data_IF_335491935604
#
_entry.id   IF_335491935604
#
_cell.length_a   1.000
_cell.length_b   1.000
_cell.length_c   1.000
_cell.angle_alpha   90.00
_cell.angle_beta   90.00
_cell.angle_gamma   90.00
#
_symmetry.space_group_name_H-M   'P 1'
#
loop_
_entity.id
_entity.type
_entity.pdbx_description
1 polymer ?
#
# COMPACT_ATOMS: atom_id res chain seq x y z
N UNK A 1 10.95 -4.51 -7.72
CA UNK A 1 10.11 -4.91 -5.72
C UNK A 1 11.53 -5.11 -4.72
N UNK A 2 11.84 -4.39 -3.71
CA UNK A 2 12.71 -4.55 -2.75
C UNK A 2 12.25 -4.53 -1.43
N UNK A 3 13.55 -5.80 -0.81
CA UNK A 3 13.34 -6.19 0.76
C UNK A 3 13.75 -4.68 1.30
N UNK A 4 13.80 -4.51 2.90
CA UNK A 4 14.16 -4.00 3.30
C UNK A 4 14.96 -5.22 5.30
N UNK A 5 15.93 -5.15 5.16
CA UNK A 5 16.79 -5.73 6.52
C UNK A 5 16.38 -5.00 7.62
N UNK A 6 16.03 -6.15 8.63
CA UNK A 6 15.85 -6.25 9.76
C UNK A 6 16.59 -5.41 10.61
N UNK A 7 16.74 -4.50 11.89
CA UNK A 7 17.82 -3.93 12.70
C UNK A 7 17.88 -5.21 13.46
N UNK A 8 18.75 -5.21 14.53
CA UNK A 8 19.66 -6.39 15.09
C UNK A 8 18.62 -5.96 16.60
N UNK A 9 18.14 -5.18 16.85
CA UNK A 9 17.25 -4.91 18.00
C UNK A 9 15.55 -4.91 17.94
N UNK A 10 15.20 -5.46 16.59
CA UNK A 10 13.94 -5.49 16.33
C UNK A 10 13.71 -6.88 16.38
N UNK A 11 11.96 -7.29 16.36
CA UNK A 11 11.58 -8.33 16.31
C UNK A 11 9.81 -8.24 16.20
N UNK A 12 10.06 -8.94 14.52
CA UNK A 12 8.26 -8.74 13.67
C UNK A 12 7.32 -9.36 15.02
N UNK A 13 6.48 -8.81 15.03
CA UNK A 13 5.10 -9.22 15.28
C UNK A 13 4.66 -10.40 14.71
N UNK A 14 4.76 -11.99 15.13
CA UNK A 14 4.27 -13.10 14.48
C UNK A 14 3.06 -13.26 13.30
N UNK A 15 1.70 -12.44 14.29
CA UNK A 15 0.88 -12.46 12.92
C UNK A 15 0.99 -11.52 11.71
N UNK A 16 2.13 -10.50 11.71
CA UNK A 16 1.99 -10.08 10.48
C UNK A 16 3.00 -10.71 9.66
N UNK A 17 3.89 -11.96 9.88
CA UNK A 17 4.64 -12.51 9.43
C UNK A 17 3.85 -13.79 8.88
N UNK A 18 2.92 -14.20 9.52
CA UNK A 18 1.87 -15.28 9.10
C UNK A 18 0.89 -14.43 7.59
N UNK A 19 0.67 -13.33 7.83
CA UNK A 19 -0.42 -12.81 7.15
C UNK A 19 0.29 -12.50 5.85
N UNK A 20 2.16 -12.33 5.70
CA UNK A 20 2.87 -11.84 4.95
C UNK A 20 3.52 -12.91 4.03
N UNK A 21 3.62 -13.98 4.99
CA UNK A 21 4.36 -14.83 4.37
C UNK A 21 6.44 -14.21 4.55
N UNK A 22 6.46 -13.58 4.63
CA UNK A 22 8.16 -12.69 4.60
C UNK A 22 8.47 -13.05 6.06
N UNK A 23 9.40 -13.87 6.33
CA UNK A 23 10.28 -14.52 7.50
C UNK A 23 11.40 -13.09 7.31
N UNK A 24 12.00 -12.98 8.90
CA UNK A 24 13.17 -11.79 8.99
C UNK A 24 14.19 -12.66 7.83
N UNK A 25 14.34 -14.06 8.06
CA UNK A 25 15.56 -14.84 7.41
C UNK A 25 15.63 -14.04 5.91
N UNK A 26 14.41 -14.58 5.23
CA UNK A 26 14.30 -13.81 3.96
C UNK A 26 14.46 -12.10 3.21
N UNK A 27 13.59 -11.40 4.49
CA UNK A 27 14.05 -9.83 4.67
C UNK A 27 15.54 -10.10 4.85
N UNK A 28 16.36 -10.60 5.83
CA UNK A 28 17.76 -10.18 5.87
C UNK A 28 18.68 -10.40 4.77
N UNK A 29 18.29 -11.46 3.89
CA UNK A 29 18.98 -12.59 2.96
C UNK A 29 18.59 -11.54 1.90
N UNK A 30 17.68 -11.33 1.52
CA UNK A 30 17.11 -10.38 -0.41
C UNK A 30 17.34 -8.66 0.11
N UNK A 31 17.63 -7.98 1.64
CA UNK A 31 16.68 -6.92 2.10
C UNK A 31 18.06 -6.15 1.81
N UNK A 32 17.53 -4.94 1.25
CA UNK A 32 18.85 -3.60 1.47
C UNK A 32 18.89 -3.24 3.09
N UNK A 33 19.86 -2.07 3.10
CA UNK A 33 20.14 -1.34 4.38
C UNK A 33 18.46 -0.18 4.45
N UNK A 34 18.17 0.12 5.34
CA UNK A 34 16.78 0.80 5.42
C UNK A 34 17.09 2.51 5.36
N UNK A 35 18.68 2.44 5.29
CA UNK A 35 19.09 4.08 4.22
C UNK A 35 18.72 3.78 3.02
N UNK A 36 19.53 2.70 1.86
CA UNK A 36 19.04 2.06 0.81
C UNK A 36 18.06 2.37 0.51
N UNK A 37 17.01 1.22 1.62
CA UNK A 37 15.69 1.40 0.84
C UNK A 37 14.88 2.12 0.91
N UNK A 38 14.79 2.91 2.18
CA UNK A 38 14.49 4.91 2.30
C UNK A 38 14.96 5.64 0.88
N UNK A 39 16.23 5.97 0.33
CA UNK A 39 16.68 6.80 -0.24
C UNK A 39 16.13 6.25 -2.09
N UNK A 40 15.60 4.54 -2.54
CA UNK A 40 15.05 3.78 -3.47
C UNK A 40 13.83 4.40 -3.56
N UNK A 41 12.88 4.51 -2.05
CA UNK A 41 11.46 4.67 -2.13
C UNK A 41 11.50 6.59 -2.45
N UNK A 42 12.37 7.15 -2.00
CA UNK A 42 12.05 8.73 -2.71
C UNK A 42 12.64 8.75 -4.03
N UNK A 43 13.75 8.39 -4.37
CA UNK A 43 13.89 8.49 -6.17
C UNK A 43 12.43 8.50 -6.58
N UNK A 44 11.76 7.00 -6.04
CA UNK A 44 10.52 6.96 -6.91
C UNK A 44 9.88 8.62 -6.67
N UNK A 45 9.35 8.63 -5.34
CA UNK A 45 8.44 9.43 -4.68
C UNK A 45 8.60 10.98 -5.15
N UNK A 46 9.51 11.47 -5.25
CA UNK A 46 10.06 12.82 -5.91
C UNK A 46 10.19 12.96 -7.19
N UNK A 47 9.88 12.01 -8.15
CA UNK A 47 10.00 12.72 -9.46
C UNK A 47 8.54 14.06 -9.71
N UNK A 48 9.15 14.97 -10.54
CA UNK A 48 7.78 16.12 -10.31
C UNK A 48 6.71 15.28 -11.27
N UNK A 49 5.49 16.32 -10.36
CA UNK A 49 4.41 16.20 -10.55
C UNK A 49 4.02 14.54 -11.07
N UNK A 50 4.53 13.91 -9.35
CA UNK A 50 4.22 12.39 -9.19
C UNK A 50 2.70 12.72 -7.83
N UNK A 51 1.37 11.84 -8.18
CA UNK A 51 0.87 11.17 -7.31
C UNK A 51 0.66 10.13 -6.62
N UNK A 52 1.74 9.96 -5.51
CA UNK A 52 1.65 8.78 -4.55
C UNK A 52 0.39 8.42 -3.84
N UNK A 53 -0.36 7.00 -4.77
CA UNK A 53 -1.21 6.65 -3.88
C UNK A 53 -1.05 5.53 -3.79
N UNK A 54 -2.01 4.46 -3.20
CA UNK A 54 -2.34 3.04 -2.60
C UNK A 54 -3.90 3.30 -2.28
N UNK A 55 -3.89 2.28 -1.50
CA UNK A 55 -5.29 1.76 -0.76
C UNK A 55 -5.16 1.54 0.69
N UNK A 56 -5.90 2.45 1.25
CA UNK A 56 -5.55 2.80 2.59
C UNK A 56 -4.01 3.51 3.07
N UNK A 57 -3.24 4.01 2.33
CA UNK A 57 -1.84 4.40 2.23
C UNK A 57 -1.79 5.89 3.13
N UNK A 58 -2.92 6.77 3.06
CA UNK A 58 -3.13 7.59 4.25
C UNK A 58 -2.89 7.74 5.12
N UNK A 59 -3.29 6.26 6.06
CA UNK A 59 -3.81 6.34 7.00
C UNK A 59 -2.33 5.06 7.51
N UNK A 60 -1.88 4.16 7.05
CA UNK A 60 -0.86 3.70 7.13
C UNK A 60 0.43 4.23 6.29
N UNK A 61 0.69 3.72 4.96
CA UNK A 61 1.70 3.08 4.61
C UNK A 61 2.54 4.75 4.05
N UNK A 62 1.99 5.79 4.43
CA UNK A 62 2.22 6.80 4.08
C UNK A 62 3.47 7.43 5.30
N UNK A 63 2.69 7.06 6.76
CA UNK A 63 3.11 7.27 8.35
C UNK A 63 4.34 6.17 8.11
N UNK A 64 3.89 4.73 7.77
CA UNK A 64 5.70 4.01 7.52
C UNK A 64 6.81 4.66 6.76
N UNK A 65 5.86 5.26 5.32
CA UNK A 65 7.31 6.44 4.92
C UNK A 65 7.81 7.83 5.24
N UNK A 66 6.89 8.17 6.22
CA UNK A 66 7.12 8.90 7.14
C UNK A 66 8.22 8.99 8.46
N UNK A 67 8.03 7.81 8.93
CA UNK A 67 8.82 7.54 9.79
C UNK A 67 10.56 6.50 9.71
N UNK A 68 10.35 5.86 8.14
CA UNK A 68 11.00 5.64 7.44
C UNK A 68 12.19 6.70 7.15
N UNK A 69 11.80 7.87 6.45
CA UNK A 69 12.41 8.95 6.06
C UNK A 69 13.12 9.79 7.42
N UNK A 70 12.35 9.66 8.37
CA UNK A 70 12.37 10.53 9.15
C UNK A 70 13.58 9.52 10.12
N UNK A 71 14.14 8.35 10.17
CA UNK A 71 14.83 7.76 10.97
C UNK A 71 15.71 7.66 9.91
N UNK A 72 15.84 8.28 8.66
CA UNK A 72 16.74 7.91 7.59
C UNK A 72 17.14 9.27 6.97
N UNK A 73 17.15 10.51 7.87
CA UNK A 73 17.21 11.57 7.83
C UNK A 73 16.77 12.36 6.09
N UNK A 74 15.79 12.01 6.06
CA UNK A 74 15.74 12.39 4.93
C UNK A 74 14.07 13.22 5.20
N UNK A 75 13.67 14.04 4.74
CA UNK A 75 12.30 15.31 4.78
C UNK A 75 11.06 14.30 5.00
N UNK A 76 10.24 14.51 5.72
CA UNK A 76 9.41 13.35 5.43
C UNK A 76 8.12 13.73 5.08
N UNK A 77 8.00 14.85 4.66
CA UNK A 77 6.89 15.51 3.86
C UNK A 77 7.01 15.94 2.63
N UNK A 78 8.08 16.25 2.06
CA UNK A 78 8.34 17.16 0.74
C UNK A 78 7.91 16.67 -0.33
N UNK A 79 7.72 15.38 -0.25
CA UNK A 79 7.67 14.10 -1.42
C UNK A 79 6.79 14.79 -1.97
N UNK A 80 5.05 14.83 -0.67
CA UNK A 80 3.49 14.57 -1.22
C UNK A 80 3.37 16.65 -1.66
N UNK A 81 4.37 17.30 -1.66
CA UNK A 81 3.56 18.16 -2.13
C UNK A 81 4.44 19.38 -3.15
N UNK A 82 5.59 18.97 -2.95
CA UNK A 82 7.15 19.87 -3.75
C UNK A 82 6.89 19.42 -5.03
N UNK A 83 7.26 20.35 -5.89
CA UNK A 83 7.72 19.95 -7.50
C UNK A 83 6.23 19.31 -7.93
N UNK A 84 5.10 20.03 -7.71
CA UNK A 84 3.78 19.83 -8.05
C UNK A 84 3.40 18.22 -7.79
N UNK A 85 4.08 17.48 -6.75
CA UNK A 85 3.45 16.41 -6.74
C UNK A 85 2.15 16.63 -5.53
N UNK A 86 1.63 14.97 -5.33
CA UNK A 86 0.46 15.20 -4.69
C UNK A 86 0.09 13.35 -3.78
N UNK A 87 -0.71 13.03 -3.13
CA UNK A 87 -1.52 12.07 -2.69
C UNK A 87 -2.53 12.09 -2.32
N UNK A 88 -2.74 10.76 -3.23
CA UNK A 88 -4.13 10.13 -3.21
C UNK A 88 -4.45 8.67 -2.29
N UNK A 89 -5.60 8.66 -1.72
CA UNK A 89 -5.94 7.17 -1.16
C UNK A 89 -7.29 6.05 -1.89
N UNK A 90 -7.40 5.38 -2.36
CA UNK A 90 -8.66 4.68 -3.49
C UNK A 90 -9.50 4.43 -2.12
N UNK A 91 -9.21 3.58 -1.23
CA UNK A 91 -10.31 3.57 -0.22
C UNK A 91 -11.46 4.44 0.22
N UNK A 92 -11.23 5.48 0.65
CA UNK A 92 -12.06 6.58 0.55
C UNK A 92 -13.08 6.75 -0.68
N UNK A 93 -12.00 6.79 -1.93
CA UNK A 93 -12.90 6.97 -3.16
C UNK A 93 -13.98 5.58 -3.77
N UNK A 94 -13.30 4.79 -3.11
CA UNK A 94 -14.20 3.60 -3.49
C UNK A 94 -15.31 3.32 -2.64
N UNK A 95 -15.25 3.77 -1.07
CA UNK A 95 -16.55 4.35 -0.03
C UNK A 95 -17.42 5.34 -0.54
N UNK A 96 -16.76 6.20 -1.51
CA UNK A 96 -17.89 7.42 -1.98
C UNK A 96 -18.97 6.77 -3.29
N UNK A 97 -17.84 5.93 -4.20
CA UNK A 97 -18.54 5.58 -4.97
C UNK A 97 -19.95 4.43 -4.89
N UNK A 98 -19.53 3.69 -3.42
CA UNK A 98 -20.73 2.79 -3.33
C UNK A 98 -21.49 3.77 -2.22
N UNK A 99 -21.32 5.16 -1.60
CA UNK A 99 -22.41 5.71 -0.78
C UNK A 99 -23.23 6.59 -2.27
N UNK A 100 -22.99 7.27 -3.23
CA UNK A 100 -22.97 8.42 -3.67
C UNK A 100 -23.52 7.89 -5.06
N UNK A 101 -22.99 6.60 -5.86
CA UNK A 101 -23.09 6.23 -6.96
C UNK A 101 -22.58 4.86 -7.30
N UNK A 102 -23.48 3.96 -6.85
CA UNK A 102 -22.66 2.66 -6.24
C UNK A 102 -23.23 1.41 -8.12
N UNK A 103 -23.52 2.02 -8.68
CA UNK A 103 -24.03 1.08 -10.16
C UNK A 103 -22.96 1.31 -10.81
N UNK A 104 -22.75 -0.11 -11.51
CA UNK A 104 -21.45 -0.29 -11.96
C UNK A 104 -20.40 -1.21 -11.72
N UNK A 105 -20.57 -1.18 -10.63
CA UNK A 105 -19.82 -2.17 -9.82
C UNK A 105 -20.41 -2.84 -8.78
N UNK A 106 -19.71 -4.36 -8.27
CA UNK A 106 -20.19 -5.34 -7.64
C UNK A 106 -19.69 -5.09 -6.32
N UNK A 107 -20.46 -5.22 -5.56
CA UNK A 107 -20.19 -4.45 -3.67
C UNK A 107 -20.51 -6.50 -3.23
N UNK A 108 -18.87 -6.01 -2.62
CA UNK A 108 -18.97 -7.51 -1.34
C UNK A 108 -19.44 -7.50 -0.31
N UNK A 109 -19.89 -8.35 0.36
CA UNK A 109 -20.51 -7.73 1.81
C UNK A 109 -19.96 -9.37 3.04
N UNK A 110 -20.24 -8.48 3.66
CA UNK A 110 -19.79 -9.47 5.02
C UNK A 110 -21.21 -10.71 5.59
N UNK A 111 -20.49 -11.76 6.37
CA UNK A 111 -21.91 -12.59 6.80
C UNK A 111 -22.96 -11.60 7.83
N UNK A 112 -22.76 -10.45 7.82
CA UNK A 112 -23.90 -9.79 8.80
C UNK A 112 -24.26 -8.87 7.75
N UNK A 113 -24.00 -8.90 6.43
CA UNK A 113 -25.05 -7.71 5.51
C UNK A 113 -23.96 -6.58 5.26
N UNK A 114 -23.19 -6.29 5.97
CA UNK A 114 -22.32 -4.95 5.83
C UNK A 114 -21.40 -5.10 4.71
N UNK A 115 -21.30 -3.96 3.83
CA UNK A 115 -20.64 -3.80 2.70
C UNK A 115 -18.86 -3.63 3.30
N UNK A 116 -18.32 -4.32 2.46
CA UNK A 116 -17.01 -4.62 2.65
C UNK A 116 -15.70 -3.96 1.53
N UNK A 117 -14.93 -3.04 2.34
CA UNK A 117 -14.34 -2.63 1.40
C UNK A 117 -12.65 -3.31 1.58
N UNK A 118 -12.45 -4.57 1.66
CA UNK A 118 -11.27 -5.35 1.99
C UNK A 118 -10.89 -5.54 0.39
N UNK A 119 -9.37 -4.95 -0.13
CA UNK A 119 -9.59 -4.92 -1.52
C UNK A 119 -9.24 -6.60 -2.21
N UNK A 120 -9.22 -7.70 -1.33
CA UNK A 120 -9.26 -9.09 -2.16
C UNK A 120 -10.96 -9.28 -2.24
N UNK A 121 -11.51 -8.78 -1.43
CA UNK A 121 -13.01 -8.86 -1.62
C UNK A 121 -13.34 -8.19 -2.76
N UNK A 122 -13.58 -7.14 -3.22
CA UNK A 122 -14.15 -6.18 -3.92
C UNK A 122 -13.35 -7.07 -5.04
N UNK A 123 -12.20 -7.04 -5.59
CA UNK A 123 -11.45 -7.68 -6.50
C UNK A 123 -12.17 -8.74 -6.91
N UNK A 124 -12.52 -9.90 -5.96
CA UNK A 124 -12.90 -11.16 -6.55
C UNK A 124 -14.66 -10.76 -6.76
N UNK A 125 -15.29 -9.85 -6.01
CA UNK A 125 -16.55 -9.91 -6.57
C UNK A 125 -16.52 -9.03 -7.94
N UNK A 126 -15.94 -8.33 -8.79
CA UNK A 126 -15.75 -7.81 -9.94
C UNK A 126 -14.88 -8.42 -11.46
N UNK A 127 -14.21 -9.33 -10.54
CA UNK A 127 -13.58 -10.62 -11.61
C UNK A 127 -12.07 -10.02 -11.73
N UNK A 128 -11.33 -9.39 -10.90
CA UNK A 128 -10.54 -9.14 -10.80
C UNK A 128 -9.18 -10.14 -10.15
N UNK A 129 -8.34 -10.60 -11.36
CA UNK A 129 -7.55 -11.27 -10.56
C UNK A 129 -6.79 -10.89 -9.21
N UNK A 130 -6.34 -11.96 -8.30
CA UNK A 130 -5.73 -11.40 -7.19
C UNK A 130 -5.53 -12.58 -6.59
N UNK A 131 -4.41 -12.96 -7.46
CA UNK A 131 -3.16 -13.54 -6.76
C UNK A 131 -2.52 -13.34 -5.77
N UNK A 132 -2.75 -14.64 -4.72
CA UNK A 132 -1.78 -13.94 -3.45
C UNK A 132 -1.96 -12.78 -3.13
N UNK A 133 -2.78 -12.66 -2.36
CA UNK A 133 -3.27 -11.32 -1.73
C UNK A 133 -2.30 -11.21 -0.36
N UNK A 134 -1.80 -10.55 -0.41
CA UNK A 134 -0.25 -9.92 0.67
C UNK A 134 0.78 -9.96 -0.06
N UNK A 135 1.27 -10.35 -1.01
CA UNK A 135 2.19 -9.80 -2.40
C UNK A 135 1.89 -8.19 -2.40
N UNK A 136 3.31 -7.69 -2.33
CA UNK A 136 2.69 -6.12 -2.15
C UNK A 136 2.60 -5.60 -3.86
N UNK A 137 2.95 -6.44 -4.63
CA UNK A 137 2.49 -6.34 -6.09
C UNK A 137 1.43 -6.78 -6.65
N UNK A 138 0.43 -7.97 -6.24
CA UNK A 138 -0.22 -8.07 -6.46
C UNK A 138 -1.03 -7.05 -5.88
N UNK A 139 -1.54 -6.53 -5.16
CA UNK A 139 -2.15 -5.18 -3.93
C UNK A 139 -1.99 -4.37 -4.93
N UNK A 140 -0.91 -3.87 -5.52
CA UNK A 140 -0.40 -2.84 -6.05
C UNK A 140 -1.59 -2.83 -7.63
N UNK A 141 -1.10 -4.13 -8.09
CA UNK A 141 -2.25 -4.76 -9.15
C UNK A 141 -3.34 -4.52 -9.02
N UNK A 142 -4.12 -5.04 -8.15
CA UNK A 142 -5.37 -5.06 -7.18
C UNK A 142 -5.62 -3.49 -7.74
N UNK A 143 -4.77 -2.74 -6.87
CA UNK A 143 -5.43 -1.01 -6.71
C UNK A 143 -5.75 -0.53 -7.96
N UNK A 144 -4.68 -0.56 -8.41
CA UNK A 144 -4.48 0.12 -10.22
C UNK A 144 -6.32 -0.55 -11.07
N UNK A 145 -6.24 -1.89 -10.95
CA UNK A 145 -7.27 -2.37 -11.78
C UNK A 145 -8.94 -1.90 -10.58
N UNK A 146 -8.85 -1.56 -9.93
CA UNK A 146 -9.80 -1.16 -8.98
C UNK A 146 -10.02 0.43 -9.32
N UNK A 147 -8.67 1.02 -9.60
CA UNK A 147 -9.13 2.85 -10.13
C UNK A 147 -9.66 2.51 -11.46
N UNK A 148 -9.26 1.78 -12.24
CA UNK A 148 -9.99 1.53 -13.69
C UNK A 148 -11.28 1.01 -13.92
N UNK A 149 -12.25 0.82 -12.72
CA UNK A 149 -13.11 -0.14 -13.22
C UNK A 149 -14.21 0.56 -13.48
N UNK A 150 -14.68 0.72 -14.16
CA UNK A 150 -15.96 1.53 -15.25
C UNK A 150 -17.19 0.68 -14.91
#
# INVERSE_FOLDING_TARGET
MFYCKQTNDYLPAPEAVMVTGITPQECNEKGLSEPEFAANILAEFSQPNTCVMGYNNIRYDDEMTRYTFYRNFIDPYEYSWKNGNSRWDLLDLVRACYALRPEGINWAYDDDGMPSFRLEKLTKANGIEHENAHDAMADVYATIAMAKIN
#
